data_IF_928904844467
#
_entry.id   IF_928904844467
#
_cell.length_a   1.000
_cell.length_b   1.000
_cell.length_c   1.000
_cell.angle_alpha   90.00
_cell.angle_beta   90.00
_cell.angle_gamma   90.00
#
_symmetry.space_group_name_H-M   'P 1'
#
loop_
_entity.id
_entity.type
_entity.pdbx_description
1 polymer ?
#
# COMPACT_ATOMS: atom_id res chain seq x y z
N UNK A 1 -4.34 -20.04 1.90
CA UNK A 1 -3.53 -20.40 1.88
C UNK A 1 -3.58 -20.13 1.88
N UNK A 2 -4.20 -19.71 2.30
CA UNK A 2 -3.60 -19.78 2.44
C UNK A 2 -3.55 -19.64 2.41
N UNK A 3 -4.42 -19.11 3.08
CA UNK A 3 -3.74 -19.29 3.20
C UNK A 3 -4.28 -19.15 3.55
N UNK A 4 -4.56 -18.54 3.78
CA UNK A 4 -4.30 -18.81 3.90
C UNK A 4 -4.56 -18.77 4.19
N UNK A 5 -4.49 -18.12 4.48
CA UNK A 5 -3.96 -18.10 4.24
C UNK A 5 -3.85 -18.39 4.57
N UNK A 6 -4.33 -17.93 4.53
CA UNK A 6 -3.99 -18.19 5.04
C UNK A 6 -4.49 -17.92 5.28
N UNK A 7 -4.18 -17.21 6.20
CA UNK A 7 -3.74 -17.92 6.14
C UNK A 7 -4.06 -17.33 6.30
N UNK A 8 -4.33 -17.60 6.84
CA UNK A 8 -3.41 -17.83 7.07
C UNK A 8 -3.27 -18.17 7.61
N UNK A 9 -3.16 -17.61 8.08
CA UNK A 9 -2.56 -17.91 7.72
C UNK A 9 -1.56 -18.17 8.25
N UNK A 10 -1.99 -17.70 8.46
CA UNK A 10 -1.34 -17.58 9.00
C UNK A 10 -0.80 -17.80 8.75
N UNK A 11 -0.38 -17.55 9.10
CA UNK A 11 0.66 -18.21 9.31
C UNK A 11 0.67 -18.18 8.74
N UNK A 12 0.92 -17.71 9.17
CA UNK A 12 1.77 -18.17 8.35
C UNK A 12 2.04 -18.34 7.51
N UNK A 13 2.49 -18.54 7.24
CA UNK A 13 2.97 -18.62 6.20
C UNK A 13 3.75 -18.88 5.90
N UNK A 14 3.84 -19.40 6.26
CA UNK A 14 4.42 -19.79 5.51
C UNK A 14 4.19 -20.12 4.73
N UNK A 15 5.19 -20.41 4.58
CA UNK A 15 5.24 -20.93 3.66
C UNK A 15 5.66 -21.12 2.62
N UNK A 16 5.87 -21.42 2.78
CA UNK A 16 5.96 -22.08 2.20
C UNK A 16 6.59 -22.48 0.85
N UNK A 17 6.25 -23.18 0.40
CA UNK A 17 6.18 -24.03 -0.82
C UNK A 17 6.54 -22.95 -1.76
N UNK A 18 7.02 -23.70 -2.59
CA UNK A 18 7.38 -23.22 -3.71
C UNK A 18 7.74 -21.86 -3.78
N UNK A 19 6.85 -21.34 -4.40
CA UNK A 19 7.14 -19.90 -4.23
C UNK A 19 6.19 -19.13 -3.12
N UNK A 20 7.90 -18.46 -2.41
CA UNK A 20 7.31 -18.21 -0.74
C UNK A 20 7.19 -16.77 -0.82
N UNK A 21 6.39 -16.19 -0.48
CA UNK A 21 6.71 -14.69 0.05
C UNK A 21 7.38 -14.47 1.34
N UNK A 22 7.76 -13.81 1.69
CA UNK A 22 8.64 -13.50 2.85
C UNK A 22 7.32 -12.78 3.50
N UNK A 23 6.36 -11.92 3.09
CA UNK A 23 5.30 -11.84 4.03
C UNK A 23 3.80 -11.91 3.66
N UNK A 24 3.12 -11.65 4.14
CA UNK A 24 1.84 -11.67 3.81
C UNK A 24 1.08 -10.64 2.99
N UNK A 25 0.14 -10.81 1.57
CA UNK A 25 -0.61 -10.12 1.29
C UNK A 25 -1.63 -9.76 1.93
N UNK A 26 -2.06 -8.34 1.75
CA UNK A 26 -3.56 -8.12 2.42
C UNK A 26 -4.39 -7.23 0.93
N UNK A 27 -5.52 -7.85 0.82
CA UNK A 27 -6.39 -7.22 0.06
C UNK A 27 -7.38 -6.32 0.51
N UNK A 28 -6.84 -5.31 0.40
CA UNK A 28 -7.76 -3.85 1.67
C UNK A 28 -7.73 -3.31 1.14
N UNK A 29 -8.68 -2.01 1.25
CA UNK A 29 -8.78 -0.70 0.12
C UNK A 29 -8.98 0.26 1.41
N UNK A 30 -7.70 1.42 1.56
CA UNK A 30 -7.81 2.22 2.71
C UNK A 30 -7.35 3.25 2.38
N UNK A 31 -7.64 4.45 2.76
CA UNK A 31 -7.83 5.90 2.09
C UNK A 31 -6.59 5.92 2.48
N UNK A 32 -5.97 6.56 1.43
CA UNK A 32 -4.36 6.91 1.45
C UNK A 32 -4.03 8.35 0.97
N UNK A 33 -2.87 8.98 1.78
CA UNK A 33 -2.54 10.43 0.85
C UNK A 33 -1.09 10.20 0.71
N UNK A 34 -0.64 11.04 -0.23
CA UNK A 34 0.40 10.44 -0.90
C UNK A 34 1.12 12.08 -1.16
N UNK A 35 2.58 11.80 -0.94
CA UNK A 35 3.58 13.29 -0.79
C UNK A 35 4.81 12.89 -1.52
N UNK A 36 5.34 13.52 -2.32
CA UNK A 36 6.82 13.87 -2.07
C UNK A 36 7.47 13.50 -1.42
N UNK A 37 8.75 12.50 -1.45
CA UNK A 37 9.71 12.52 0.07
C UNK A 37 10.74 12.98 -0.52
N UNK A 38 11.99 13.59 -0.21
CA UNK A 38 11.18 15.16 0.14
C UNK A 38 10.33 15.92 0.01
N UNK A 39 10.09 16.36 0.45
CA UNK A 39 8.17 17.10 0.48
C UNK A 39 9.32 18.80 -0.04
N UNK A 40 9.14 18.52 -1.40
CA UNK A 40 9.04 19.95 -2.15
C UNK A 40 8.18 21.01 -1.65
N UNK A 41 8.59 22.65 -2.24
CA UNK A 41 7.86 23.66 -1.48
C UNK A 41 7.00 23.50 -2.66
N UNK A 42 5.62 23.92 -1.91
CA UNK A 42 4.38 23.71 -3.28
C UNK A 42 4.06 22.68 -3.86
N UNK A 43 4.69 21.69 -3.39
CA UNK A 43 4.54 20.10 -3.61
C UNK A 43 2.78 20.05 -3.37
N UNK A 44 2.05 19.64 -4.44
CA UNK A 44 0.54 18.91 -4.30
C UNK A 44 0.88 17.49 -3.33
N UNK A 45 -0.14 17.33 -2.32
CA UNK A 45 -0.40 15.93 -2.16
C UNK A 45 -1.58 15.03 -3.02
N UNK A 46 -1.85 14.03 -3.40
CA UNK A 46 -2.31 13.11 -3.88
C UNK A 46 -3.34 12.39 -2.81
N UNK A 47 -4.46 11.89 -3.42
CA UNK A 47 -5.28 10.77 -2.70
C UNK A 47 -5.40 9.66 -3.19
N UNK A 48 -5.20 8.59 -2.89
CA UNK A 48 -5.62 7.41 -3.38
C UNK A 48 -6.22 6.36 -2.65
N UNK A 49 -6.36 4.83 -2.57
CA UNK A 49 -6.90 3.92 -2.11
C UNK A 49 -5.83 3.07 -1.66
N UNK A 50 -5.78 1.89 -0.98
CA UNK A 50 -5.01 0.96 -1.62
C UNK A 50 -5.54 -0.25 -1.72
N UNK A 51 -4.84 -0.96 -2.73
CA UNK A 51 -5.36 -2.41 -2.80
C UNK A 51 -4.43 -3.41 -1.97
N UNK A 52 -3.49 -3.52 -2.12
CA UNK A 52 -2.60 -4.37 -1.44
C UNK A 52 -2.09 -4.28 -0.33
N UNK A 53 -1.80 -4.40 0.53
CA UNK A 53 -0.46 -4.38 1.35
C UNK A 53 0.02 -5.56 1.75
N UNK A 54 1.27 -5.28 2.16
CA UNK A 54 2.23 -6.56 2.59
C UNK A 54 3.76 -5.55 3.34
N UNK A 55 4.38 -6.40 3.60
CA UNK A 55 5.70 -5.92 4.69
C UNK A 55 6.61 -5.26 3.58
N UNK A 56 6.25 -5.89 2.53
CA UNK A 56 7.78 -5.51 1.52
C UNK A 56 7.05 -3.98 0.47
N UNK A 57 5.68 -3.90 0.02
CA UNK A 57 5.04 -3.40 -1.19
C UNK A 57 3.98 -3.00 -0.43
N UNK A 58 3.08 -1.67 -1.13
CA UNK A 58 1.89 -1.39 -1.45
C UNK A 58 1.99 -1.12 -2.66
N UNK A 59 0.59 -1.57 -3.30
CA UNK A 59 0.12 -1.56 -4.61
C UNK A 59 -0.98 -0.62 -4.27
N UNK A 60 -1.36 0.69 -4.66
CA UNK A 60 -2.30 1.33 -4.23
C UNK A 60 -3.15 1.98 -5.98
N UNK A 61 -4.48 3.05 -5.65
CA UNK A 61 -4.88 3.46 -6.93
C UNK A 61 -4.86 5.28 -6.59
N UNK A 62 -4.55 5.80 -7.13
CA UNK A 62 -4.81 7.00 -7.50
C UNK A 62 -4.96 7.72 -9.21
N UNK A 63 -5.06 9.43 -9.15
CA UNK A 63 -5.54 9.60 -10.92
C UNK A 63 -4.05 9.92 -11.14
N UNK A 64 -3.09 10.13 -10.64
CA UNK A 64 -1.61 11.02 -11.25
C UNK A 64 -0.32 9.56 -11.00
N UNK A 65 -0.25 9.53 -12.22
CA UNK A 65 1.15 8.57 -12.70
C UNK A 65 2.78 9.01 -11.92
N UNK A 66 3.06 8.69 -11.42
CA UNK A 66 4.29 8.61 -10.65
C UNK A 66 5.33 7.79 -11.19
N UNK A 67 6.54 8.51 -11.78
CA UNK A 67 7.75 7.74 -12.55
C UNK A 67 8.18 6.56 -11.61
N UNK A 68 8.83 6.35 -12.18
CA UNK A 68 9.60 4.74 -11.77
C UNK A 68 11.08 5.39 -10.62
N UNK A 69 11.10 4.83 -9.44
CA UNK A 69 12.37 5.48 -8.97
C UNK A 69 11.90 6.11 -8.01
N UNK A 70 10.40 7.10 -8.09
CA UNK A 70 9.90 8.22 -7.28
C UNK A 70 9.79 7.97 -6.03
N UNK A 71 10.35 8.68 -4.73
CA UNK A 71 10.23 8.17 -3.57
C UNK A 71 8.77 9.43 -3.00
N UNK A 72 8.02 8.36 -2.09
CA UNK A 72 6.79 8.86 -1.81
C UNK A 72 6.48 9.00 -0.21
N UNK A 73 5.90 9.61 0.37
CA UNK A 73 5.26 9.16 1.65
C UNK A 73 3.95 9.10 1.88
N UNK A 74 3.81 8.02 2.23
CA UNK A 74 2.44 7.31 1.96
C UNK A 74 1.89 7.62 3.21
N UNK A 75 0.51 8.06 3.60
CA UNK A 75 -0.34 8.10 4.80
C UNK A 75 -1.30 7.11 4.79
N UNK A 76 -1.40 6.53 5.62
CA UNK A 76 -2.43 5.20 5.29
C UNK A 76 -3.58 5.21 6.92
N UNK A 77 -4.97 5.62 6.82
CA UNK A 77 -5.73 5.68 7.75
C UNK A 77 -6.55 4.72 7.65
N UNK A 78 -6.43 3.90 9.00
CA UNK A 78 -6.41 2.64 9.60
C UNK A 78 -7.91 2.68 10.28
N UNK A 79 -8.93 2.54 9.86
CA UNK A 79 -10.35 2.55 10.28
C UNK A 79 -10.66 1.97 11.32
N UNK A 80 -11.20 3.08 12.86
CA UNK A 80 -11.18 2.68 14.18
C UNK A 80 -12.16 1.07 14.27
N UNK A 81 -11.68 0.79 14.85
CA UNK A 81 -12.89 -0.68 15.26
C UNK A 81 -13.51 -0.67 16.76
N UNK A 82 -14.58 -1.59 16.89
CA UNK A 82 -14.57 -1.41 18.35
C UNK A 82 -14.28 -1.44 19.17
N UNK A 83 -12.70 -2.44 19.41
CA UNK A 83 -11.89 -2.54 20.22
C UNK A 83 -10.88 -0.97 20.30
N UNK A 84 -10.92 -0.35 19.08
CA UNK A 84 -10.37 1.00 19.36
C UNK A 84 -10.79 1.69 18.38
N UNK A 85 -11.85 2.53 19.05
CA UNK A 85 -12.59 3.53 18.41
C UNK A 85 -11.98 4.50 17.53
N UNK A 86 -10.94 4.63 18.07
CA UNK A 86 -9.99 6.10 17.35
C UNK A 86 -9.52 5.10 16.37
N UNK A 87 -8.85 6.24 15.28
CA UNK A 87 -8.36 5.70 13.90
C UNK A 87 -7.10 5.51 14.29
N UNK A 88 -6.44 4.66 13.47
CA UNK A 88 -4.89 4.64 13.55
C UNK A 88 -4.31 5.52 12.31
N UNK A 89 -3.11 5.81 12.47
CA UNK A 89 -2.58 6.37 11.50
C UNK A 89 -1.40 5.55 11.48
N UNK A 90 -0.75 4.99 9.89
CA UNK A 90 0.61 4.21 9.59
C UNK A 90 0.66 5.44 8.34
N UNK A 91 2.27 5.22 8.30
CA UNK A 91 3.26 6.02 7.61
C UNK A 91 4.35 5.42 7.07
N UNK A 92 4.78 5.48 5.70
CA UNK A 92 5.22 4.69 5.02
C UNK A 92 6.29 5.26 3.89
N UNK A 93 7.28 4.93 3.68
CA UNK A 93 7.70 5.77 2.59
C UNK A 93 8.59 4.91 1.48
N UNK A 94 7.76 4.95 0.86
CA UNK A 94 8.05 3.88 -0.88
C UNK A 94 9.19 4.53 -1.77
N UNK A 95 9.11 3.52 -2.72
CA UNK A 95 9.60 3.67 -4.04
C UNK A 95 9.16 3.24 -4.75
N UNK A 96 8.69 4.52 -6.25
CA UNK A 96 8.03 3.39 -6.26
C UNK A 96 8.84 2.78 -7.79
N UNK A 97 7.90 1.26 -7.89
CA UNK A 97 8.43 0.18 -9.38
C UNK A 97 7.99 0.36 -10.41
N UNK A 98 6.59 1.07 -9.87
CA UNK A 98 5.81 1.03 -11.83
C UNK A 98 4.20 1.76 -11.43
N UNK A 99 4.26 2.63 -12.54
CA UNK A 99 2.81 3.19 -12.30
C UNK A 99 2.23 2.35 -14.03
N UNK A 100 0.36 2.07 -13.98
CA UNK A 100 -0.13 1.62 -15.02
C UNK A 100 -1.53 2.04 -14.92
N UNK A 101 -1.41 2.26 -16.18
CA UNK A 101 -3.23 2.66 -16.18
C UNK A 101 -4.24 1.33 -16.15
N UNK A 102 -5.36 1.65 -14.91
CA UNK A 102 -5.86 0.41 -14.83
C UNK A 102 -7.21 1.19 -14.67
N UNK A 103 -8.34 0.02 -14.88
CA UNK A 103 -9.73 0.01 -14.51
C UNK A 103 -9.89 -0.42 -13.56
N UNK A 104 -10.61 0.70 -12.31
CA UNK A 104 -10.85 0.37 -10.75
C UNK A 104 -12.49 0.85 -10.77
N UNK A 105 -12.89 0.46 -10.47
CA UNK A 105 -14.73 0.88 -10.20
C UNK A 105 -15.11 1.58 -11.03
N UNK A 106 -14.85 1.00 -12.16
CA UNK A 106 -15.66 1.69 -13.44
C UNK A 106 -15.05 3.01 -13.65
N UNK A 107 -13.88 3.20 -13.76
CA UNK A 107 -13.07 4.12 -14.00
C UNK A 107 -11.63 4.24 -14.10
N UNK A 108 -11.04 4.85 -15.10
CA UNK A 108 -9.64 4.82 -15.24
C UNK A 108 -8.56 5.71 -14.27
N UNK A 109 -8.05 4.71 -13.80
CA UNK A 109 -6.92 5.07 -13.21
C UNK A 109 -5.53 4.63 -13.01
N UNK A 110 -5.28 4.44 -12.09
CA UNK A 110 -3.48 4.92 -11.86
C UNK A 110 -3.01 3.29 -10.90
N UNK A 111 -2.82 2.61 -11.09
CA UNK A 111 -2.35 1.46 -10.33
C UNK A 111 -0.57 1.65 -10.25
N UNK A 112 -0.11 1.98 -8.75
CA UNK A 112 1.23 2.33 -8.23
C UNK A 112 1.76 1.29 -7.79
N UNK A 113 2.97 0.53 -8.36
CA UNK A 113 3.37 -0.53 -7.15
C UNK A 113 4.61 0.04 -6.90
N UNK A 114 4.68 -0.01 -5.07
CA UNK A 114 6.04 0.30 -4.77
C UNK A 114 6.32 -0.74 -3.67
N UNK A 115 8.00 -0.19 -3.71
CA UNK A 115 8.67 -0.86 -2.36
C UNK A 115 8.47 -0.56 -1.05
N UNK A 116 8.58 -0.62 0.27
CA UNK A 116 8.66 0.05 1.24
C UNK A 116 10.03 0.16 1.76
N UNK A 117 10.43 0.88 2.17
CA UNK A 117 11.60 1.52 2.21
C UNK A 117 11.48 2.28 4.22
N UNK A 118 11.01 2.69 4.26
CA UNK A 118 10.80 2.34 5.67
C UNK A 118 9.29 2.34 6.25
N UNK A 119 9.06 2.16 7.58
CA UNK A 119 7.25 2.06 7.58
C UNK A 119 7.20 2.36 9.52
N UNK A 120 6.27 2.66 9.83
CA UNK A 120 5.62 2.94 10.97
C UNK A 120 4.82 3.54 11.22
N UNK A 121 3.95 3.09 12.48
CA UNK A 121 2.77 2.90 12.79
C UNK A 121 2.64 4.20 14.12
#
# INVERSE_FOLDING_TARGET
MIQATDLQQPIAQPVTGGERRASSRFQISLPLSIRYCPPKRNSPSFSGETINLSGHGIYFVTNSPFAQGTRLALTITLPGKKAWPAALIARARVRVVQSEAIWHQGARRVGVSTEIEYYCV
#
